data_IF_718134799399
#
_entry.id   IF_718134799399
#
_cell.length_a   1.000
_cell.length_b   1.000
_cell.length_c   1.000
_cell.angle_alpha   90.00
_cell.angle_beta   90.00
_cell.angle_gamma   90.00
#
_symmetry.space_group_name_H-M   'P 1'
#
loop_
_entity.id
_entity.type
_entity.pdbx_description
1 polymer ?
#
# COMPACT_ATOMS: atom_id res chain seq x y z
N UNK A 1 1.53 -0.07 -0.97
CA UNK A 1 1.27 -1.20 -0.04
C UNK A 1 0.96 -0.28 1.04
N UNK A 2 -0.15 -0.61 2.05
CA UNK A 2 -0.67 -0.20 3.28
C UNK A 2 -0.64 -1.30 4.47
N UNK A 3 0.16 -1.10 5.73
CA UNK A 3 0.22 -2.15 6.65
C UNK A 3 -1.32 -1.91 7.34
N UNK A 4 -2.23 -2.28 7.94
CA UNK A 4 -3.61 -2.34 8.80
C UNK A 4 -2.89 -2.87 10.23
N UNK A 5 -3.60 -2.01 11.28
CA UNK A 5 -3.44 -2.17 12.56
C UNK A 5 -3.39 -3.66 13.04
N UNK A 6 -3.88 -4.46 12.23
CA UNK A 6 -4.36 -5.98 12.14
C UNK A 6 -2.85 -6.90 11.66
N UNK A 7 -2.15 -6.01 11.56
CA UNK A 7 -0.77 -6.45 10.27
C UNK A 7 -0.92 -7.00 9.18
N UNK A 8 -2.04 -7.10 8.21
CA UNK A 8 -2.57 -7.26 7.04
C UNK A 8 -1.68 -6.35 6.06
N UNK A 9 -1.60 -6.53 4.86
CA UNK A 9 -1.55 -5.54 3.59
C UNK A 9 -2.05 -5.81 2.76
N UNK A 10 -2.61 -4.03 2.46
CA UNK A 10 -3.53 -3.60 1.57
C UNK A 10 -2.79 -3.25 0.23
N UNK A 11 -2.75 -3.74 -0.81
CA UNK A 11 -2.32 -2.95 -2.28
C UNK A 11 -3.42 -2.35 -2.79
N UNK A 12 -2.79 -1.50 -3.15
CA UNK A 12 -4.04 0.21 -3.70
C UNK A 12 -3.18 0.60 -4.73
N UNK A 13 -3.73 1.67 -5.91
CA UNK A 13 -3.04 2.64 -6.60
C UNK A 13 -4.03 3.79 -6.32
N UNK A 14 -3.22 5.04 -5.99
CA UNK A 14 -3.72 6.56 -6.21
C UNK A 14 -3.10 7.44 -6.73
N UNK A 15 -3.53 8.38 -6.90
CA UNK A 15 -3.04 9.42 -7.84
C UNK A 15 -2.49 10.30 -6.94
N UNK A 16 -3.19 10.81 -5.43
CA UNK A 16 -2.61 11.72 -4.45
C UNK A 16 -2.37 10.68 -2.71
N UNK A 17 -1.14 9.97 -2.69
CA UNK A 17 -1.13 9.25 -1.93
C UNK A 17 -1.97 9.65 -0.14
N UNK A 18 -0.99 11.08 -0.04
CA UNK A 18 -1.58 11.35 1.29
C UNK A 18 -3.53 11.48 1.27
N UNK A 19 -3.63 11.86 0.10
CA UNK A 19 -5.27 12.00 0.56
C UNK A 19 -6.29 10.79 1.08
N UNK A 20 -5.08 9.92 0.01
CA UNK A 20 -5.80 8.02 0.08
C UNK A 20 -5.46 7.69 1.66
N UNK A 21 -4.62 7.94 1.65
CA UNK A 21 -3.96 7.96 3.18
C UNK A 21 -4.86 8.05 4.18
N UNK A 22 -5.71 9.14 4.12
CA UNK A 22 -6.38 9.78 5.07
C UNK A 22 -7.72 9.36 5.14
N UNK A 23 -8.17 9.15 3.97
CA UNK A 23 -9.55 8.36 3.56
C UNK A 23 -9.50 7.09 4.37
N UNK A 24 -8.28 6.14 4.12
CA UNK A 24 -8.05 4.92 4.65
C UNK A 24 -8.28 4.99 6.33
N UNK A 25 -8.26 6.07 6.84
CA UNK A 25 -7.73 6.57 8.01
C UNK A 25 -8.93 6.86 8.65
N UNK A 26 -9.86 7.32 7.66
CA UNK A 26 -11.49 7.66 8.27
C UNK A 26 -11.35 9.06 8.04
N UNK A 27 -10.17 9.99 8.21
CA UNK A 27 -10.35 11.35 7.88
C UNK A 27 -10.73 12.07 6.96
N UNK A 28 -11.14 11.52 6.15
CA UNK A 28 -11.89 11.63 4.63
C UNK A 28 -12.73 10.23 4.56
N UNK A 29 -13.70 10.98 3.84
CA UNK A 29 -14.91 9.98 3.08
C UNK A 29 -14.45 9.08 1.87
N UNK A 30 -14.47 8.01 1.88
CA UNK A 30 -13.75 7.41 0.53
C UNK A 30 -13.00 6.18 0.26
N UNK A 31 -12.76 5.94 2.15
CA UNK A 31 -11.94 4.92 2.64
C UNK A 31 -12.13 3.41 2.02
N UNK A 32 -11.40 2.84 1.34
CA UNK A 32 -11.66 1.17 0.84
C UNK A 32 -12.28 0.09 2.46
N UNK A 33 -13.27 -0.55 1.89
CA UNK A 33 -14.13 -1.51 3.21
C UNK A 33 -12.80 -2.15 3.53
N UNK A 34 -12.23 -3.02 2.93
CA UNK A 34 -11.08 -3.52 4.00
C UNK A 34 -10.33 -2.56 4.85
N UNK A 35 -10.07 -1.63 4.67
CA UNK A 35 -9.44 -0.82 5.78
C UNK A 35 -10.16 -0.17 6.68
N UNK A 36 -11.46 0.03 6.61
CA UNK A 36 -12.21 0.55 7.78
C UNK A 36 -11.78 -0.41 8.82
N UNK A 37 -12.02 -1.45 8.96
CA UNK A 37 -12.15 -2.86 10.52
C UNK A 37 -10.86 -2.51 10.94
N UNK A 38 -9.58 -2.31 9.84
CA UNK A 38 -8.38 -2.47 10.43
C UNK A 38 -7.61 -1.15 10.55
N UNK A 39 -8.15 0.38 11.02
CA UNK A 39 -7.35 1.36 11.52
C UNK A 39 -6.13 1.15 12.73
N UNK A 40 -5.68 2.33 12.50
CA UNK A 40 -4.92 2.91 11.56
C UNK A 40 -4.12 1.91 10.77
N UNK A 41 -4.00 2.60 9.44
CA UNK A 41 -3.38 2.16 8.37
C UNK A 41 -1.82 3.23 8.21
N UNK A 42 -0.87 2.83 7.76
CA UNK A 42 0.55 3.36 7.07
C UNK A 42 0.58 2.89 6.18
N UNK A 43 1.82 3.84 5.52
CA UNK A 43 2.39 3.45 3.74
C UNK A 43 3.92 2.61 4.51
N UNK A 44 3.69 1.37 3.71
CA UNK A 44 4.94 0.75 4.09
C UNK A 44 5.70 0.22 2.17
N UNK A 45 5.25 0.54 1.33
CA UNK A 45 5.53 0.59 0.67
C UNK A 45 5.00 1.26 -0.48
N UNK A 46 6.21 2.08 -1.37
CA UNK A 46 5.31 3.16 -2.38
C UNK A 46 6.07 2.67 -4.02
N UNK A 47 5.65 2.57 -5.16
CA UNK A 47 6.51 2.72 -6.22
C UNK A 47 5.07 3.60 -7.55
N UNK A 48 6.06 4.36 -7.80
CA UNK A 48 5.37 5.28 -9.22
C UNK A 48 5.23 4.20 -10.10
N UNK A 49 4.11 4.82 -11.04
CA UNK A 49 3.69 4.00 -11.86
C UNK A 49 3.55 4.88 -13.23
N UNK A 50 4.20 4.97 -14.54
CA UNK A 50 4.32 5.85 -15.85
C UNK A 50 2.69 6.13 -16.16
N UNK A 51 2.09 5.12 -15.95
CA UNK A 51 0.53 5.09 -16.80
C UNK A 51 -0.54 4.46 -16.16
N UNK A 52 -1.58 5.03 -15.97
CA UNK A 52 -3.03 4.46 -15.08
C UNK A 52 -2.37 2.78 -15.78
N UNK A 53 -2.46 2.04 -17.16
CA UNK A 53 -2.33 0.66 -17.18
C UNK A 53 -1.14 0.13 -16.34
N UNK A 54 -0.04 1.04 -16.31
CA UNK A 54 1.36 0.11 -15.54
C UNK A 54 0.76 0.15 -14.35
N UNK A 55 0.23 1.01 -13.65
CA UNK A 55 0.07 1.26 -11.99
C UNK A 55 -1.31 -0.09 -11.69
N UNK A 56 -2.10 -0.45 -12.84
CA UNK A 56 -2.94 -1.43 -12.59
C UNK A 56 -2.45 -2.78 -12.88
N UNK A 57 -1.44 -2.93 -13.78
CA UNK A 57 -0.68 -3.96 -14.10
C UNK A 57 0.04 -4.25 -13.22
N UNK A 58 1.01 -3.30 -12.29
CA UNK A 58 1.53 -3.21 -10.98
C UNK A 58 0.67 -4.01 -9.71
N UNK A 59 -0.53 -3.08 -9.47
CA UNK A 59 -1.15 -3.75 -8.88
C UNK A 59 -1.59 -5.18 -8.71
N UNK A 60 -1.98 -5.34 -10.59
CA UNK A 60 -2.71 -7.14 -10.04
C UNK A 60 -0.87 -8.14 -9.85
N UNK A 61 -0.39 -7.61 -10.23
CA UNK A 61 1.15 -8.15 -9.94
C UNK A 61 1.11 -8.50 -8.59
N UNK A 62 1.09 -7.11 -8.10
CA UNK A 62 1.60 -7.46 -5.98
C UNK A 62 0.27 -8.12 -5.79
N UNK A 63 -0.96 -8.11 -5.93
CA UNK A 63 -2.28 -8.85 -5.39
C UNK A 63 -2.21 -10.25 -5.41
N UNK A 64 -0.87 -10.57 -6.29
CA UNK A 64 -0.79 -12.41 -6.69
C UNK A 64 0.39 -12.95 -5.52
N UNK A 65 0.77 -11.59 -5.04
CA UNK A 65 2.07 -12.20 -4.04
C UNK A 65 1.62 -12.67 -2.53
N UNK A 66 1.58 -13.53 -1.96
CA UNK A 66 1.59 -14.00 -0.76
C UNK A 66 1.96 -12.87 0.22
N UNK A 67 1.29 -13.28 1.71
CA UNK A 67 2.16 -12.10 2.32
C UNK A 67 3.20 -11.93 2.78
N UNK A 68 3.84 -13.18 2.78
CA UNK A 68 5.40 -13.91 2.87
C UNK A 68 6.03 -12.63 2.13
N UNK A 69 6.20 -12.91 0.67
CA UNK A 69 6.20 -11.87 -0.90
C UNK A 69 6.27 -10.60 -0.27
N UNK A 70 4.99 -10.24 -0.28
CA UNK A 70 4.83 -8.91 0.44
C UNK A 70 6.02 -8.47 0.88
N UNK A 71 5.51 -8.68 1.98
CA UNK A 71 7.06 -8.45 3.49
C UNK A 71 8.58 -8.22 3.49
N UNK A 72 8.56 -9.36 2.23
CA UNK A 72 10.01 -9.10 1.41
C UNK A 72 10.38 -7.93 1.08
N UNK A 73 9.21 -8.03 0.17
CA UNK A 73 9.36 -7.17 -0.77
C UNK A 73 9.66 -5.69 0.05
N UNK A 74 8.67 -5.25 0.78
CA UNK A 74 8.23 -3.65 1.79
C UNK A 74 10.17 -4.03 2.58
N UNK A 75 10.80 -4.89 3.28
CA UNK A 75 11.79 -5.41 3.89
C UNK A 75 13.20 -4.90 3.13
N UNK A 76 12.82 -5.58 1.64
CA UNK A 76 13.75 -4.77 0.99
C UNK A 76 13.93 -3.45 0.56
N UNK A 77 12.95 -2.72 0.10
CA UNK A 77 12.69 -1.24 0.20
C UNK A 77 13.89 -0.61 1.22
N UNK A 78 13.19 -1.02 2.75
CA UNK A 78 13.57 -0.29 3.90
C UNK A 78 15.37 -0.73 4.15
N UNK A 79 15.67 -1.42 3.43
CA UNK A 79 16.83 -2.12 3.59
C UNK A 79 17.81 -1.18 2.69
N UNK A 80 17.50 -0.40 1.28
CA UNK A 80 17.84 0.07 0.07
C UNK A 80 17.70 1.66 1.28
N UNK A 81 16.79 1.57 1.51
CA UNK A 81 16.71 3.43 2.30
C UNK A 81 17.46 3.56 3.37
N UNK A 82 18.16 2.57 4.47
CA UNK A 82 18.86 2.67 4.67
C UNK A 82 20.19 2.77 4.75
N UNK A 83 20.48 2.11 3.22
CA UNK A 83 22.05 2.26 3.03
C UNK A 83 22.56 3.75 2.29
N UNK A 84 23.70 4.20 2.79
CA UNK A 84 24.51 5.75 2.74
C UNK A 84 24.67 5.53 0.97
#
# INVERSE_FOLDING_TARGET
>A
MLRCADRSIYVGVTRCLIRRLRQHNGELAGGAKYTRGRRPVEVVWRRPAGSRGDAQSLEAQLRKLSKQDKLKLIAGDLERRERP
#
